data_IF_860553824616
#
_entry.id   IF_860553824616
#
_cell.length_a   1.000
_cell.length_b   1.000
_cell.length_c   1.000
_cell.angle_alpha   90.00
_cell.angle_beta   90.00
_cell.angle_gamma   90.00
#
_symmetry.space_group_name_H-M   'P 1'
#
loop_
_entity.id
_entity.type
_entity.pdbx_description
1 polymer ?
#
# COMPACT_ATOMS: atom_id res chain seq x y z
N UNK A 1 7.52 22.85 3.66
CA UNK A 1 9.11 22.24 3.64
C UNK A 1 9.14 20.83 3.63
N UNK A 2 9.33 20.06 4.39
CA UNK A 2 9.42 18.44 5.03
C UNK A 2 9.34 17.36 3.93
N UNK A 3 7.87 17.96 4.17
CA UNK A 3 6.65 17.19 3.44
C UNK A 3 6.60 17.48 1.66
N UNK A 4 6.56 18.54 1.64
CA UNK A 4 6.67 19.35 -0.25
C UNK A 4 7.69 18.80 -0.48
N UNK A 5 8.96 19.09 0.21
CA UNK A 5 10.56 18.58 -0.56
C UNK A 5 10.31 17.03 -0.34
N UNK A 6 9.70 16.24 0.28
CA UNK A 6 9.61 14.84 -0.12
C UNK A 6 8.85 14.15 -1.09
N UNK A 7 7.98 14.84 -1.29
CA UNK A 7 6.90 14.39 -2.09
C UNK A 7 6.95 15.40 -3.52
N UNK A 8 7.67 16.33 -3.69
CA UNK A 8 8.00 17.04 -5.24
C UNK A 8 8.05 16.38 -6.29
N UNK A 9 8.66 15.19 -6.55
CA UNK A 9 9.27 14.69 -7.48
C UNK A 9 7.61 14.11 -7.90
N UNK A 10 6.80 14.11 -7.17
CA UNK A 10 5.25 13.60 -7.35
C UNK A 10 3.85 14.61 -7.32
N UNK A 11 4.54 15.77 -7.29
CA UNK A 11 3.66 16.82 -7.22
C UNK A 11 2.42 17.16 -8.07
N UNK A 12 2.63 16.23 -8.89
CA UNK A 12 1.77 16.51 -10.34
C UNK A 12 0.89 15.14 -10.70
N UNK A 13 1.03 14.04 -9.44
CA UNK A 13 0.11 12.99 -9.49
C UNK A 13 -0.75 12.84 -8.35
N UNK A 14 -1.69 12.39 -8.39
CA UNK A 14 -2.46 11.95 -6.79
C UNK A 14 -1.47 10.95 -5.77
N UNK A 15 -1.02 11.28 -4.25
CA UNK A 15 -0.34 10.68 -3.82
C UNK A 15 -1.33 9.74 -2.94
N UNK A 16 -1.26 8.23 -2.98
CA UNK A 16 -2.35 7.41 -2.12
C UNK A 16 -1.33 6.59 -1.08
N UNK A 17 -1.72 6.95 -0.04
CA UNK A 17 -1.03 5.88 1.45
C UNK A 17 -1.85 4.94 2.23
N UNK A 18 -1.48 3.76 1.83
CA UNK A 18 -2.29 3.03 2.30
C UNK A 18 -1.82 2.44 3.76
N UNK A 19 -2.33 2.65 4.98
CA UNK A 19 -1.87 2.45 5.93
C UNK A 19 -1.94 0.89 6.63
N UNK A 20 -1.20 0.51 7.14
CA UNK A 20 -1.34 -0.58 8.02
C UNK A 20 -0.74 -1.38 9.23
N UNK A 21 -1.69 -0.75 10.86
CA UNK A 21 -1.42 -0.39 12.01
C UNK A 21 -2.50 -1.33 12.67
N UNK A 22 -1.80 -1.38 13.96
CA UNK A 22 -2.50 -2.38 14.97
C UNK A 22 -4.33 -1.84 15.52
N UNK A 23 -4.82 -2.67 15.60
CA UNK A 23 -6.59 -2.42 16.51
C UNK A 23 -6.24 -1.90 17.80
N UNK A 24 -5.72 -0.76 18.34
CA UNK A 24 -5.48 -0.04 19.48
C UNK A 24 -5.61 1.13 19.18
N UNK A 25 -6.26 2.01 20.49
CA UNK A 25 -6.61 3.07 20.70
C UNK A 25 -5.26 4.28 19.82
N UNK A 26 -3.54 3.72 20.17
CA UNK A 26 -3.18 4.34 19.62
C UNK A 26 -2.88 4.34 17.56
N UNK A 27 -2.80 3.00 17.77
CA UNK A 27 -3.05 2.62 16.03
C UNK A 27 -3.92 3.64 15.24
N UNK A 28 -5.62 3.21 15.41
CA UNK A 28 -6.32 4.30 15.03
C UNK A 28 -6.20 6.26 15.00
N UNK A 29 -5.68 6.26 16.11
CA UNK A 29 -5.63 7.64 16.38
C UNK A 29 -3.84 8.29 15.12
N UNK A 30 -3.28 7.59 15.56
CA UNK A 30 -2.25 7.30 14.55
C UNK A 30 -2.38 7.59 12.98
N UNK A 31 -3.05 6.77 12.94
CA UNK A 31 -4.28 7.36 11.09
C UNK A 31 -4.48 8.70 10.87
N UNK A 32 -5.28 9.13 11.99
CA UNK A 32 -5.56 10.16 12.49
C UNK A 32 -4.61 11.53 12.37
N UNK A 33 -3.66 11.37 13.28
CA UNK A 33 -2.67 12.17 12.96
C UNK A 33 -1.36 12.03 11.71
N UNK A 34 -1.63 11.00 10.94
CA UNK A 34 -0.67 11.33 9.80
C UNK A 34 -1.64 11.84 8.64
N UNK A 35 -3.02 11.87 8.33
CA UNK A 35 -4.19 12.59 7.59
C UNK A 35 -3.55 14.05 7.76
N UNK A 36 -4.39 14.24 9.20
CA UNK A 36 -4.21 15.87 9.77
C UNK A 36 -2.54 16.19 9.08
N UNK A 37 -1.59 15.88 9.79
CA UNK A 37 0.03 16.22 9.28
C UNK A 37 0.22 16.73 7.80
N UNK A 38 -0.53 15.81 7.21
CA UNK A 38 -0.20 15.93 5.64
C UNK A 38 -0.88 16.67 5.11
N UNK A 39 -2.12 16.84 5.20
CA UNK A 39 -3.04 18.08 4.92
C UNK A 39 -2.43 19.46 5.30
N UNK A 40 -2.32 19.67 6.95
CA UNK A 40 -1.50 20.97 7.64
C UNK A 40 0.03 21.34 6.75
N UNK A 41 0.96 20.30 6.39
CA UNK A 41 2.26 20.34 5.79
C UNK A 41 2.86 20.37 4.20
N UNK A 42 1.41 20.03 3.64
CA UNK A 42 1.13 19.65 2.67
C UNK A 42 0.14 20.42 1.71
N UNK A 43 -0.52 21.39 2.23
CA UNK A 43 -1.79 21.59 1.29
C UNK A 43 -2.15 21.57 0.07
N UNK A 44 -0.81 22.00 -0.77
CA UNK A 44 -0.97 21.90 -2.17
C UNK A 44 -0.77 20.25 -2.51
N UNK A 45 -0.78 19.43 -2.37
CA UNK A 45 -0.31 17.84 -2.65
C UNK A 45 -1.65 17.38 -2.90
N UNK A 46 -2.18 16.42 -3.72
CA UNK A 46 -3.50 16.10 -3.51
C UNK A 46 -2.90 14.28 -2.39
N UNK A 47 -3.05 14.28 -1.19
CA UNK A 47 -2.61 13.24 -0.89
C UNK A 47 -4.25 12.66 -0.19
N UNK A 48 -4.10 11.58 0.09
CA UNK A 48 -4.97 10.38 0.95
C UNK A 48 -5.05 9.12 1.56
N UNK A 49 -4.98 9.22 2.28
CA UNK A 49 -4.18 8.36 3.39
C UNK A 49 -5.58 7.38 3.60
N UNK A 50 -5.82 6.15 3.34
CA UNK A 50 -6.25 4.67 3.62
C UNK A 50 -5.77 3.88 4.83
N UNK A 51 -6.98 3.90 5.59
CA UNK A 51 -6.45 2.87 6.40
C UNK A 51 -6.99 1.20 6.00
N UNK A 52 -6.17 0.89 5.59
CA UNK A 52 -6.21 -0.77 4.80
C UNK A 52 -6.75 -2.37 5.96
N UNK A 53 -5.88 -1.96 6.62
CA UNK A 53 -5.67 -3.03 8.07
C UNK A 53 -5.19 -2.00 9.42
N UNK A 54 -5.37 -2.65 10.51
CA UNK A 54 -6.67 -3.97 10.95
C UNK A 54 -7.75 -3.40 10.84
N UNK A 55 -8.64 -3.73 10.65
CA UNK A 55 -10.02 -3.00 10.89
C UNK A 55 -10.95 -4.37 12.15
N UNK A 56 -11.92 -3.79 12.65
CA UNK A 56 -12.58 -5.24 13.58
C UNK A 56 -13.03 -5.44 12.95
N UNK A 57 -14.13 -5.65 11.57
CA UNK A 57 -14.53 -6.86 10.80
C UNK A 57 -13.33 -7.58 10.13
N UNK A 58 -12.26 -7.30 9.91
CA UNK A 58 -10.80 -8.07 9.53
C UNK A 58 -11.03 -8.87 10.99
N UNK A 59 -10.63 -8.33 12.20
CA UNK A 59 -10.40 -9.08 13.31
C UNK A 59 -11.43 -10.22 13.43
N UNK A 60 -12.52 -10.29 13.44
CA UNK A 60 -14.02 -10.71 12.88
C UNK A 60 -13.63 -12.09 12.29
N UNK A 61 -13.21 -11.69 11.06
CA UNK A 61 -13.52 -12.02 10.41
C UNK A 61 -11.99 -13.72 9.49
N UNK A 62 -10.88 -12.90 10.55
CA UNK A 62 -9.93 -13.74 10.73
C UNK A 62 -10.00 -14.44 11.90
N UNK A 63 -10.90 -14.52 13.00
CA UNK A 63 -10.64 -14.89 14.41
C UNK A 63 -9.69 -14.46 15.05
N UNK A 64 -9.08 -13.54 15.09
CA UNK A 64 -7.72 -13.17 15.73
C UNK A 64 -7.74 -12.84 17.31
N UNK A 65 -6.64 -13.59 17.97
CA UNK A 65 -7.32 -13.31 19.48
C UNK A 65 -6.68 -12.26 20.21
N UNK A 66 -7.76 -11.43 20.60
CA UNK A 66 -7.37 -10.01 21.69
C UNK A 66 -5.91 -10.37 22.70
N UNK A 67 -6.01 -9.14 22.98
CA UNK A 67 -4.73 -8.66 23.55
C UNK A 67 -5.61 -7.30 24.22
N UNK A 68 -5.41 -7.63 26.03
CA UNK A 68 -6.05 -6.45 26.48
C UNK A 68 -5.20 -4.96 26.17
N UNK A 69 -6.45 -3.97 26.47
CA UNK A 69 -6.18 -2.62 26.16
C UNK A 69 -5.66 -1.75 26.99
N UNK A 70 -4.71 -1.06 26.85
CA UNK A 70 -3.64 -0.74 27.58
C UNK A 70 -4.50 0.62 28.33
N UNK A 71 -4.79 0.64 29.77
CA UNK A 71 -5.56 1.59 30.67
C UNK A 71 -4.87 2.77 30.38
N UNK A 72 -3.12 2.88 30.67
CA UNK A 72 -2.54 4.44 30.42
C UNK A 72 -2.67 5.28 29.30
N UNK A 73 -3.41 4.54 28.23
CA UNK A 73 -3.26 5.62 26.64
C UNK A 73 -4.73 6.82 27.42
N UNK A 74 -4.53 7.80 27.25
CA UNK A 74 -5.45 8.79 27.12
C UNK A 74 -6.44 8.85 25.85
N UNK A 75 -6.57 7.67 25.08
CA UNK A 75 -7.18 6.99 24.04
C UNK A 75 -7.91 6.26 24.46
N UNK A 76 -7.63 5.46 25.40
CA UNK A 76 -8.58 4.21 25.75
C UNK A 76 -9.91 4.39 26.21
N UNK A 77 -10.33 5.59 26.75
CA UNK A 77 -11.62 5.38 27.16
C UNK A 77 -12.60 5.57 26.08
N UNK A 78 -12.13 6.60 25.11
CA UNK A 78 -12.84 6.39 23.56
C UNK A 78 -12.77 5.11 22.80
N UNK A 79 -11.41 4.38 22.83
CA UNK A 79 -11.78 3.25 22.11
C UNK A 79 -12.88 2.03 22.77
N UNK A 80 -12.65 1.91 24.16
CA UNK A 80 -13.50 1.16 24.81
C UNK A 80 -15.02 1.35 24.78
N UNK A 81 -15.36 2.81 24.83
CA UNK A 81 -16.85 2.78 24.01
C UNK A 81 -17.32 2.51 23.12
N UNK A 82 -16.24 1.87 21.63
CA UNK A 82 -16.42 1.52 20.84
C UNK A 82 -16.17 0.08 20.23
N UNK A 83 -15.20 -0.39 20.92
CA UNK A 83 -14.75 -1.75 20.57
C UNK A 83 -14.61 -2.15 21.90
N UNK A 84 -14.67 -2.20 23.03
CA UNK A 84 -14.78 -3.06 24.12
C UNK A 84 -13.38 -2.72 25.03
N UNK A 85 -12.68 -3.94 25.24
CA UNK A 85 -11.57 -3.77 26.09
C UNK A 85 -10.78 -4.63 25.86
N UNK A 86 -10.66 -5.25 24.91
CA UNK A 86 -9.88 -5.89 23.97
C UNK A 86 -9.29 -5.25 22.50
N UNK A 87 -7.74 -5.23 21.94
CA UNK A 87 -7.33 -4.38 20.90
C UNK A 87 -6.51 -5.97 20.04
N UNK A 88 -5.79 -5.50 18.75
CA UNK A 88 -5.31 -6.43 18.06
C UNK A 88 -4.16 -5.83 17.28
N UNK A 89 -3.14 -6.70 17.37
CA UNK A 89 -1.93 -6.72 16.63
C UNK A 89 -2.14 -6.73 15.23
N UNK A 90 -1.19 -6.04 14.17
CA UNK A 90 -1.93 -5.96 12.73
C UNK A 90 -0.78 -7.89 12.64
N UNK A 91 0.34 -7.85 13.36
CA UNK A 91 1.12 -9.43 12.92
C UNK A 91 0.65 -10.54 13.56
N UNK A 92 -0.76 -10.25 14.21
CA UNK A 92 -1.47 -11.60 14.32
C UNK A 92 -2.82 -12.15 12.85
N UNK A 93 -2.04 -11.47 11.97
CA UNK A 93 -2.91 -11.52 10.66
C UNK A 93 -1.63 -12.86 10.27
N UNK A 94 -1.87 -13.84 8.82
CA UNK A 94 -1.29 -14.53 9.12
C UNK A 94 -0.31 -13.92 7.79
N UNK A 95 1.09 -14.24 7.74
CA UNK A 95 1.49 -13.50 6.80
C UNK A 95 1.40 -13.39 5.55
N UNK A 96 0.50 -14.87 4.50
CA UNK A 96 0.32 -15.09 3.46
C UNK A 96 -1.14 -14.27 3.64
N UNK A 97 -2.17 -14.41 4.41
CA UNK A 97 -2.94 -13.45 4.35
C UNK A 97 -2.59 -11.97 4.38
N UNK A 98 -1.86 -11.50 5.15
CA UNK A 98 -1.57 -10.26 4.96
C UNK A 98 -0.80 -9.62 3.61
N UNK A 99 0.24 -10.55 2.76
CA UNK A 99 0.35 -10.36 1.50
C UNK A 99 -0.84 -10.45 0.54
N UNK A 100 -1.95 -10.78 0.74
CA UNK A 100 -3.52 -11.01 0.11
C UNK A 100 -3.57 -9.52 0.13
N UNK A 101 -3.55 -9.09 1.63
CA UNK A 101 -4.31 -7.99 2.13
C UNK A 101 -3.94 -6.46 1.22
N UNK A 102 -2.33 -6.63 1.18
CA UNK A 102 -1.69 -5.54 0.03
C UNK A 102 -1.70 -5.76 -0.66
N UNK A 103 -1.50 -6.94 -1.35
CA UNK A 103 -1.65 -7.25 -2.66
C UNK A 103 -3.00 -6.61 -3.48
N UNK A 104 -4.26 -6.88 -2.74
CA UNK A 104 -5.37 -6.11 -3.28
C UNK A 104 -5.49 -4.82 -2.93
N UNK A 105 -5.16 -3.93 -2.00
CA UNK A 105 -5.33 -2.63 -1.93
C UNK A 105 -4.69 -2.07 -2.80
N UNK A 106 -3.18 -2.52 -3.44
CA UNK A 106 -2.58 -1.78 -4.23
C UNK A 106 -3.19 -2.21 -5.54
N UNK A 107 -3.63 -3.36 -5.77
CA UNK A 107 -4.04 -3.46 -7.10
C UNK A 107 -5.57 -2.32 -7.16
N UNK A 108 -6.06 -2.42 -6.19
CA UNK A 108 -7.36 -1.62 -6.05
C UNK A 108 -7.09 -0.05 -6.74
N UNK A 109 -5.91 0.02 -6.05
CA UNK A 109 -5.83 1.52 -6.74
C UNK A 109 -4.90 1.66 -7.82
N UNK A 110 -4.95 1.43 -9.01
CA UNK A 110 -4.79 0.41 -10.40
C UNK A 110 -5.78 0.92 -11.40
N UNK A 111 -5.71 1.84 -12.04
CA UNK A 111 -6.77 1.94 -13.57
C UNK A 111 -6.53 0.23 -14.16
N UNK A 112 -7.35 -0.36 -14.35
CA UNK A 112 -7.10 -1.86 -14.75
C UNK A 112 -7.15 -1.34 -16.29
N UNK A 113 -8.16 -0.44 -16.71
CA UNK A 113 -8.30 -0.05 -18.24
C UNK A 113 -6.63 -0.12 -18.70
N UNK A 114 -5.82 1.26 -18.46
CA UNK A 114 -4.51 1.70 -18.57
C UNK A 114 -3.80 0.56 -18.16
N UNK A 115 -3.64 -0.26 -17.19
CA UNK A 115 -2.99 -1.32 -17.19
C UNK A 115 -2.90 -2.64 -17.99
N UNK A 116 -4.17 -2.27 -18.44
CA UNK A 116 -4.63 -4.14 -19.32
C UNK A 116 -4.14 -3.15 -20.93
N UNK A 117 -4.52 -2.17 -21.56
CA UNK A 117 -3.49 -1.83 -22.64
C UNK A 117 -1.69 -1.70 -22.62
N UNK A 118 -1.09 -0.87 -21.39
CA UNK A 118 -0.05 -1.36 -21.34
C UNK A 118 1.09 -2.16 -21.50
N UNK A 119 0.32 -3.55 -21.09
CA UNK A 119 0.94 -4.35 -20.81
C UNK A 119 0.39 -5.25 -22.70
N UNK A 120 -0.86 -5.27 -23.12
CA UNK A 120 -0.86 -5.63 -24.49
C UNK A 120 0.20 -4.88 -25.33
N UNK A 121 0.26 -3.65 -24.89
CA UNK A 121 1.12 -2.70 -25.87
C UNK A 121 2.36 -3.23 -25.61
N UNK A 122 2.97 -3.79 -24.10
CA UNK A 122 4.69 -4.21 -23.66
C UNK A 122 4.61 -5.86 -24.54
N UNK A 123 3.53 -6.83 -24.16
CA UNK A 123 3.54 -7.56 -25.11
C UNK A 123 3.90 -7.69 -26.75
N UNK A 124 3.15 -6.80 -27.47
CA UNK A 124 3.19 -6.06 -28.81
C UNK A 124 4.48 -6.25 -28.98
N UNK A 125 5.30 -4.83 -28.45
CA UNK A 125 6.73 -4.63 -28.85
C UNK A 125 7.70 -5.46 -28.19
N UNK A 126 7.12 -6.72 -27.29
CA UNK A 126 8.37 -7.53 -27.18
C UNK A 126 8.49 -8.68 -28.46
N UNK A 127 7.53 -9.28 -28.83
CA UNK A 127 7.03 -9.90 -29.83
C UNK A 127 7.74 -9.24 -31.32
N UNK A 128 7.58 -7.77 -31.30
CA UNK A 128 7.95 -7.42 -32.92
C UNK A 128 9.68 -7.12 -32.18
N UNK A 129 10.29 -7.17 -31.50
CA UNK A 129 11.66 -7.18 -31.05
C UNK A 129 12.28 -8.46 -30.55
N UNK A 130 11.48 -9.43 -30.18
CA UNK A 130 12.15 -10.79 -30.57
C UNK A 130 13.00 -11.30 -31.69
N UNK A 131 12.51 -10.97 -32.83
CA UNK A 131 12.87 -11.72 -34.26
C UNK A 131 14.21 -10.83 -34.20
N UNK A 132 14.45 -9.23 -33.91
CA UNK A 132 15.34 -8.62 -34.30
C UNK A 132 16.25 -8.79 -33.66
N UNK A 133 16.36 -9.30 -32.10
CA UNK A 133 17.16 -9.54 -31.45
C UNK A 133 17.91 -11.14 -31.76
N UNK A 134 17.36 -11.86 -32.26
CA UNK A 134 17.51 -13.55 -32.55
C UNK A 134 18.27 -13.11 -33.68
N UNK A 135 18.36 -12.41 -34.91
CA UNK A 135 18.48 -11.79 -36.10
C UNK A 135 20.17 -11.26 -35.57
N UNK A 136 19.84 -10.03 -34.38
CA UNK A 136 21.70 -9.69 -34.54
C UNK A 136 22.48 -10.45 -33.56
N UNK A 137 21.65 -11.28 -32.61
CA UNK A 137 22.51 -12.45 -32.31
C UNK A 137 22.81 -13.53 -32.67
N UNK A 138 22.29 -13.96 -33.93
CA UNK A 138 22.91 -14.31 -35.50
C UNK A 138 24.01 -14.09 -35.67
N UNK A 139 23.60 -12.80 -36.45
CA UNK A 139 25.00 -12.01 -36.85
C UNK A 139 26.50 -11.74 -36.14
N UNK A 140 26.33 -11.47 -34.64
CA UNK A 140 27.47 -11.27 -34.11
C UNK A 140 28.02 -13.09 -33.69
N UNK A 141 27.28 -13.94 -33.20
CA UNK A 141 27.51 -15.56 -33.61
C UNK A 141 28.47 -15.51 -34.91
N UNK A 142 28.06 -15.21 -35.94
CA UNK A 142 28.84 -15.58 -37.66
C UNK A 142 29.83 -14.64 -37.57
N UNK A 143 30.38 -13.29 -36.72
CA UNK A 143 30.74 -12.40 -36.57
C UNK A 143 32.31 -13.04 -35.73
N UNK A 144 31.73 -13.58 -34.71
CA UNK A 144 33.12 -13.85 -33.31
C UNK A 144 33.63 -15.52 -33.81
N UNK A 145 33.00 -15.89 -34.93
CA UNK A 145 33.35 -17.18 -35.28
C UNK A 145 34.33 -17.94 -36.47
N UNK A 146 34.82 -16.74 -37.00
CA UNK A 146 36.60 -16.49 -37.53
C UNK A 146 37.80 -16.12 -36.64
#
# INVERSE_FOLDING_TARGET
>A
MAVEDRFQKYSDKPIKILDFRDHDPSGIAMTDDLENRLTRYGPNLDITVKRIALSFAQVRQYGLAPNPVKMADSRTPAYIAQYGMECWELDAIPPDELTKIVRAAVYAEIDQDIWKATVERSEREKKELEPRIEEMVEQLRSMNGE
#
